data_IF_918588244366
#
_entry.id   IF_918588244366
#
_cell.length_a   1.000
_cell.length_b   1.000
_cell.length_c   1.000
_cell.angle_alpha   90.00
_cell.angle_beta   90.00
_cell.angle_gamma   90.00
#
_symmetry.space_group_name_H-M   'P 1'
#
loop_
_entity.id
_entity.type
_entity.pdbx_description
1 polymer ?
#
# COMPACT_ATOMS: atom_id res chain seq x y z
N UNK A 1 1.05 7.36 18.60
CA UNK A 1 2.34 6.95 18.17
C UNK A 1 2.34 7.78 17.01
N UNK A 2 3.34 8.29 16.74
CA UNK A 2 3.72 8.64 15.44
C UNK A 2 4.70 7.47 14.76
N UNK A 3 4.33 7.00 13.59
CA UNK A 3 5.25 6.17 12.96
C UNK A 3 6.28 6.73 12.27
N UNK A 4 7.64 6.18 12.08
CA UNK A 4 8.79 6.75 11.61
C UNK A 4 8.79 7.16 10.11
N UNK A 5 7.44 6.33 9.36
CA UNK A 5 7.45 6.83 8.18
C UNK A 5 6.80 8.55 7.96
N UNK A 6 5.57 8.71 8.69
CA UNK A 6 5.41 9.89 9.04
C UNK A 6 6.47 11.38 8.69
N UNK A 7 6.98 10.56 8.89
CA UNK A 7 8.35 11.99 9.14
C UNK A 7 9.16 11.69 8.19
N UNK A 8 9.18 11.01 7.55
CA UNK A 8 10.10 10.24 6.56
C UNK A 8 10.89 11.64 5.62
N UNK A 9 10.09 12.32 4.92
CA UNK A 9 10.75 13.66 4.42
C UNK A 9 11.54 14.42 4.98
N UNK A 10 11.15 14.65 5.97
CA UNK A 10 12.30 15.94 7.02
C UNK A 10 13.62 14.79 7.61
N UNK A 11 13.04 13.79 7.69
CA UNK A 11 14.18 13.05 8.78
C UNK A 11 15.17 12.76 7.34
N UNK A 12 14.97 11.77 6.09
CA UNK A 12 15.50 11.84 5.00
C UNK A 12 16.31 12.86 4.50
N UNK A 13 15.82 14.37 4.31
CA UNK A 13 16.56 15.83 3.78
C UNK A 13 17.59 15.86 4.76
N UNK A 14 17.58 15.82 6.45
CA UNK A 14 18.21 15.80 7.04
C UNK A 14 19.18 15.03 7.64
N UNK A 15 19.55 13.91 6.60
CA UNK A 15 19.98 12.40 6.63
C UNK A 15 20.42 11.55 7.70
N UNK A 16 19.29 11.86 8.87
CA UNK A 16 18.83 11.06 9.62
C UNK A 16 17.73 9.57 9.54
N UNK A 17 17.94 8.85 10.14
CA UNK A 17 17.37 7.72 10.14
C UNK A 17 17.45 6.96 8.71
N UNK A 18 17.73 7.12 7.89
CA UNK A 18 18.63 6.36 6.79
C UNK A 18 18.52 5.23 7.21
N UNK A 19 19.70 4.33 7.79
CA UNK A 19 19.63 2.75 8.12
C UNK A 19 17.99 2.24 8.23
N UNK A 20 17.20 3.10 9.23
CA UNK A 20 16.04 2.21 9.89
C UNK A 20 15.12 2.69 8.73
N UNK A 21 15.10 3.79 7.45
CA UNK A 21 14.03 3.88 6.59
C UNK A 21 14.15 2.35 5.45
N UNK A 22 15.63 2.41 5.29
CA UNK A 22 16.40 1.32 4.31
C UNK A 22 15.53 -0.09 4.49
N UNK A 23 15.90 0.00 5.76
CA UNK A 23 15.36 -1.53 6.63
C UNK A 23 13.52 -1.80 6.52
N UNK A 24 13.51 -0.88 6.60
CA UNK A 24 11.77 -0.86 6.76
C UNK A 24 11.31 -0.86 5.34
N UNK A 25 11.74 -0.06 4.44
CA UNK A 25 11.50 -0.13 2.63
C UNK A 25 11.75 -1.42 2.11
N UNK A 26 12.85 -2.15 2.56
CA UNK A 26 13.33 -3.30 1.99
C UNK A 26 12.50 -4.47 3.24
N UNK A 27 11.83 -4.43 4.29
CA UNK A 27 10.93 -5.63 4.44
C UNK A 27 9.79 -5.07 3.87
N UNK A 28 9.15 -4.12 3.74
CA UNK A 28 7.84 -3.56 2.83
C UNK A 28 7.97 -4.09 1.33
N UNK A 29 9.35 -4.16 0.51
CA UNK A 29 9.35 -4.69 -0.34
C UNK A 29 9.64 -6.10 -0.56
N UNK A 30 10.08 -7.09 0.66
CA UNK A 30 9.84 -8.38 0.49
C UNK A 30 8.29 -8.73 0.94
N UNK A 31 7.34 -7.77 1.59
CA UNK A 31 6.50 -8.39 1.84
C UNK A 31 5.31 -8.33 0.69
N UNK A 32 5.40 -7.75 0.21
CA UNK A 32 5.01 -7.36 -1.39
C UNK A 32 5.56 -7.86 -2.36
N UNK A 33 6.78 -8.41 -2.24
CA UNK A 33 7.36 -9.91 -3.19
C UNK A 33 6.84 -10.88 -2.79
N UNK A 34 6.28 -11.00 -1.74
CA UNK A 34 5.69 -12.52 -0.86
C UNK A 34 4.44 -12.64 -1.87
N UNK A 35 4.15 -11.32 -1.81
CA UNK A 35 2.23 -11.08 -2.01
C UNK A 35 2.20 -11.07 -3.60
N UNK A 36 3.06 -10.92 -4.42
CA UNK A 36 2.81 -10.95 -5.86
C UNK A 36 3.29 -12.66 -6.59
N UNK A 37 4.26 -13.22 -5.61
CA UNK A 37 4.44 -14.92 -6.10
C UNK A 37 3.85 -15.78 -5.30
N UNK A 38 2.91 -15.03 -3.83
CA UNK A 38 1.53 -16.01 -4.00
C UNK A 38 0.71 -15.65 -5.22
N UNK A 39 0.64 -16.99 -6.08
CA UNK A 39 -0.28 -17.08 -6.73
C UNK A 39 -1.55 -17.34 -6.18
N UNK A 40 -2.29 -16.20 -6.69
CA UNK A 40 -3.84 -15.49 -6.07
C UNK A 40 -4.46 -16.98 -6.80
N UNK A 41 -5.49 -17.64 -5.61
CA UNK A 41 -5.54 -18.83 -5.92
C UNK A 41 -6.67 -18.06 -6.73
N UNK A 42 -7.15 -18.50 -8.14
CA UNK A 42 -7.85 -18.12 -8.79
C UNK A 42 -9.32 -17.86 -7.72
N UNK A 43 -9.80 -16.66 -7.66
CA UNK A 43 -10.72 -16.12 -6.70
C UNK A 43 -11.83 -16.81 -7.90
N UNK A 44 -12.43 -17.87 -7.36
CA UNK A 44 -13.84 -18.27 -7.70
C UNK A 44 -14.73 -17.17 -7.35
N UNK A 45 -14.98 -16.06 -8.23
CA UNK A 45 -16.25 -15.47 -8.44
C UNK A 45 -17.06 -15.60 -7.19
N UNK A 46 -17.52 -15.27 -6.49
CA UNK A 46 -18.68 -15.34 -5.32
C UNK A 46 -19.44 -14.23 -5.99
N UNK A 47 -20.35 -14.53 -7.41
CA UNK A 47 -21.54 -13.54 -7.23
C UNK A 47 -22.43 -12.41 -6.17
N UNK A 48 -22.12 -11.54 -5.96
CA UNK A 48 -22.42 -10.51 -5.01
C UNK A 48 -22.82 -9.15 -5.67
N UNK A 49 -23.84 -9.29 -6.69
CA UNK A 49 -25.25 -8.16 -6.70
C UNK A 49 -24.79 -6.69 -5.99
N UNK A 50 -24.90 -5.88 -6.98
CA UNK A 50 -26.00 -4.67 -7.12
C UNK A 50 -24.82 -3.34 -5.70
N UNK A 51 -24.89 -2.40 -6.50
CA UNK A 51 -25.37 -1.40 -6.61
C UNK A 51 -24.84 -0.40 -7.77
N UNK A 52 -25.72 0.02 -8.92
CA UNK A 52 -25.27 0.60 -10.19
C UNK A 52 -26.03 2.46 -9.80
N UNK A 53 -25.60 3.32 -9.33
CA UNK A 53 -26.12 4.23 -9.34
C UNK A 53 -24.67 5.41 -9.31
N UNK A 54 -24.87 6.51 -10.11
CA UNK A 54 -26.19 6.70 -10.97
C UNK A 54 -25.37 8.19 -11.75
N UNK A 55 -25.19 7.88 -12.93
CA UNK A 55 -24.56 9.61 -14.08
C UNK A 55 -25.34 10.67 -13.70
N UNK A 56 -25.07 11.62 -13.03
CA UNK A 56 -26.20 12.39 -13.19
C UNK A 56 -25.18 13.83 -13.67
N UNK A 57 -25.75 14.03 -15.42
CA UNK A 57 -25.39 15.80 -15.93
C UNK A 57 -26.30 16.48 -15.21
N UNK A 58 -25.95 17.93 -14.80
CA UNK A 58 -26.96 18.91 -14.59
C UNK A 58 -26.25 19.85 -13.60
N UNK A 59 -26.04 20.99 -13.69
CA UNK A 59 -26.39 21.81 -14.40
C UNK A 59 -25.60 23.18 -15.17
#
# INVERSE_FOLDING_TARGET
MEHILSSCTTALTQGRYRWRHDSVLQELADKLERERTKKRPAQTETPNDSVREGRTKGA
#
